data_IF_272652083410
#
_entry.id   IF_272652083410
#
_cell.length_a   1.000
_cell.length_b   1.000
_cell.length_c   1.000
_cell.angle_alpha   90.00
_cell.angle_beta   90.00
_cell.angle_gamma   90.00
#
_symmetry.space_group_name_H-M   'P 1'
#
loop_
_entity.id
_entity.type
_entity.pdbx_description
1 polymer ?
#
# COMPACT_ATOMS: atom_id res chain seq x y z
N UNK A 1 9.74 -14.28 11.26
CA UNK A 1 8.29 -13.89 11.80
C UNK A 1 7.54 -14.73 10.55
N UNK A 2 6.39 -15.31 11.64
CA UNK A 2 5.38 -15.80 10.51
C UNK A 2 4.72 -14.74 9.69
N UNK A 3 4.48 -15.04 8.50
CA UNK A 3 3.59 -13.91 7.80
C UNK A 3 2.57 -13.46 8.49
N UNK A 4 1.70 -13.96 9.06
CA UNK A 4 0.29 -14.29 9.71
C UNK A 4 0.27 -12.90 10.65
N UNK A 5 1.81 -12.79 11.39
CA UNK A 5 1.95 -11.91 12.51
C UNK A 5 2.05 -10.39 12.18
N UNK A 6 1.50 -10.26 10.97
CA UNK A 6 2.47 -8.59 10.34
C UNK A 6 0.96 -7.85 9.85
N UNK A 7 1.00 -7.37 10.93
CA UNK A 7 -0.42 -6.35 10.94
C UNK A 7 -0.22 -5.48 9.53
N UNK A 8 0.85 -4.70 9.19
CA UNK A 8 1.10 -3.58 8.38
C UNK A 8 2.61 -3.92 7.87
N UNK A 9 2.52 -3.32 6.56
CA UNK A 9 3.68 -3.41 5.54
C UNK A 9 3.85 -2.31 5.01
N UNK A 10 5.04 -1.30 5.21
CA UNK A 10 5.53 0.28 4.91
C UNK A 10 6.53 -0.22 3.90
N UNK A 11 6.02 -0.12 2.35
CA UNK A 11 6.92 0.02 1.40
C UNK A 11 7.16 1.01 0.85
N UNK A 12 8.68 0.93 0.56
CA UNK A 12 9.04 2.92 -0.66
C UNK A 12 9.12 2.03 -1.35
N UNK A 13 9.03 2.91 -2.46
CA UNK A 13 8.78 2.99 -4.26
C UNK A 13 9.77 4.06 -4.63
N UNK A 14 10.05 4.31 -5.70
CA UNK A 14 10.71 5.22 -6.77
C UNK A 14 9.36 5.97 -6.33
N UNK A 15 8.25 5.11 -7.01
CA UNK A 15 7.07 6.27 -7.41
C UNK A 15 5.92 5.45 -7.29
N UNK A 16 4.94 6.02 -7.24
CA UNK A 16 3.21 5.37 -7.06
C UNK A 16 2.69 5.83 -7.79
N UNK A 17 1.47 5.27 -8.72
CA UNK A 17 0.52 6.39 -8.95
C UNK A 17 -1.05 6.16 -8.18
N UNK A 18 -1.82 6.83 -9.09
CA UNK A 18 -3.59 6.43 -8.31
C UNK A 18 -4.33 5.77 -7.77
N UNK A 19 -3.16 4.89 -8.48
CA UNK A 19 -4.07 3.06 -8.33
C UNK A 19 -3.24 2.19 -7.11
N UNK A 20 -2.18 2.86 -6.45
CA UNK A 20 -1.91 2.01 -6.01
C UNK A 20 -0.50 1.33 -6.29
N UNK A 21 -0.22 1.37 -7.81
CA UNK A 21 0.49 0.85 -8.06
C UNK A 21 1.97 1.35 -8.08
N UNK A 22 3.30 0.84 -8.25
CA UNK A 22 4.44 1.03 -7.27
C UNK A 22 5.72 0.56 -8.03
N UNK A 23 6.59 1.58 -8.22
CA UNK A 23 7.86 1.53 -9.26
C UNK A 23 8.98 0.81 -7.94
N UNK A 24 8.92 -0.30 -8.31
CA UNK A 24 10.40 -0.57 -7.42
C UNK A 24 11.66 -0.22 -7.78
N UNK A 25 12.58 -0.30 -7.13
CA UNK A 25 14.23 -0.29 -7.50
C UNK A 25 14.95 -1.50 -8.86
N UNK A 26 13.98 -2.53 -9.06
CA UNK A 26 14.16 -3.98 -9.91
C UNK A 26 14.15 -5.22 -8.49
N UNK A 27 14.32 -5.92 -9.34
CA UNK A 27 14.42 -6.88 -8.17
C UNK A 27 12.69 -7.69 -7.98
N UNK A 28 11.95 -7.10 -7.90
CA UNK A 28 10.68 -7.71 -7.81
C UNK A 28 10.58 -8.65 -6.32
N UNK A 29 11.08 -7.76 -5.12
CA UNK A 29 11.09 -8.31 -3.94
C UNK A 29 10.01 -8.03 -3.01
N UNK A 30 9.12 -6.89 -3.36
CA UNK A 30 7.57 -6.64 -2.50
C UNK A 30 6.54 -7.04 -3.03
N UNK A 31 6.68 -7.45 -4.12
CA UNK A 31 5.27 -8.17 -5.25
C UNK A 31 5.74 -9.72 -4.91
N UNK A 32 6.91 -10.54 -4.57
CA UNK A 32 7.07 -11.42 -3.94
C UNK A 32 5.93 -11.54 -2.67
N UNK A 33 6.90 -10.66 -1.90
CA UNK A 33 6.24 -10.39 -0.46
C UNK A 33 4.90 -10.33 -0.67
N UNK A 34 4.07 -9.63 -1.07
CA UNK A 34 2.95 -9.14 -1.56
C UNK A 34 1.97 -10.78 -1.67
N UNK A 35 2.68 -11.93 -2.67
CA UNK A 35 1.99 -12.45 -3.43
C UNK A 35 1.82 -13.65 -2.32
N UNK A 36 2.20 -13.82 -1.10
CA UNK A 36 2.33 -14.52 -0.24
C UNK A 36 0.98 -14.76 0.31
N UNK A 37 0.19 -15.79 0.15
CA UNK A 37 -0.79 -16.03 0.70
C UNK A 37 -1.16 -16.21 2.36
N UNK A 38 -0.56 -16.09 2.97
CA UNK A 38 -0.48 -16.18 4.92
C UNK A 38 0.10 -14.46 5.05
N UNK A 39 0.42 -13.90 4.18
CA UNK A 39 0.32 -12.21 4.44
C UNK A 39 -0.95 -12.04 4.70
N UNK A 40 -1.49 -11.63 5.30
CA UNK A 40 -3.13 -10.40 5.70
C UNK A 40 -2.66 -9.55 6.18
N UNK A 41 -1.38 -8.93 5.89
CA UNK A 41 -1.04 -7.24 6.35
C UNK A 41 -1.77 -6.15 5.37
N UNK A 42 -1.81 -4.90 5.61
CA UNK A 42 -2.36 -3.81 5.15
C UNK A 42 -1.04 -3.71 4.30
N UNK A 43 -1.11 -3.45 3.11
CA UNK A 43 0.17 -2.71 2.32
C UNK A 43 0.15 -1.19 2.20
N UNK A 44 0.82 -0.89 2.90
CA UNK A 44 1.40 0.75 3.02
C UNK A 44 2.18 1.12 2.07
N UNK A 45 2.23 2.23 1.15
CA UNK A 45 2.68 2.74 0.54
C UNK A 45 3.84 4.13 1.35
N UNK A 46 4.56 4.60 1.38
CA UNK A 46 5.33 5.94 1.71
C UNK A 46 5.97 6.60 0.55
N UNK A 47 5.84 7.82 0.52
CA UNK A 47 6.07 8.32 -0.73
C UNK A 47 6.29 10.15 -0.29
N UNK A 48 7.17 11.32 -1.04
CA UNK A 48 6.36 12.14 -1.00
C UNK A 48 5.36 12.61 -2.33
N UNK A 49 4.64 13.67 -2.35
CA UNK A 49 4.23 14.16 -2.87
C UNK A 49 4.74 13.66 -4.74
N UNK A 50 5.84 14.45 -4.62
CA UNK A 50 6.50 14.59 -5.89
C UNK A 50 6.74 12.56 -6.93
N UNK A 51 6.26 11.88 -5.67
CA UNK A 51 6.78 10.57 -6.01
C UNK A 51 5.46 10.22 -6.45
N UNK A 52 4.20 10.74 -6.62
CA UNK A 52 3.24 10.58 -6.64
C UNK A 52 3.20 10.53 -8.34
N UNK A 53 3.42 9.87 -9.45
CA UNK A 53 2.84 9.93 -11.18
C UNK A 53 1.94 9.47 -11.46
N UNK A 54 1.71 10.37 -12.80
CA UNK A 54 0.45 9.84 -13.56
C UNK A 54 -0.26 8.26 -13.74
N UNK A 55 1.01 7.41 -14.29
CA UNK A 55 0.72 6.22 -14.20
C UNK A 55 1.93 4.67 -13.93
N UNK A 56 1.87 4.06 -13.39
CA UNK A 56 2.97 3.49 -13.90
C UNK A 56 3.33 2.11 -14.57
N UNK A 57 3.81 1.70 -15.49
CA UNK A 57 3.39 0.44 -16.05
C UNK A 57 3.42 -1.11 -14.91
N UNK A 58 2.12 -1.72 -15.41
CA UNK A 58 1.79 -2.71 -14.18
C UNK A 58 2.07 -4.06 -15.28
N UNK A 59 2.58 -5.49 -14.71
CA UNK A 59 1.99 -6.56 -14.81
C UNK A 59 1.68 -7.36 -14.27
N UNK A 60 1.12 -8.50 -14.66
CA UNK A 60 -0.30 -9.28 -13.82
C UNK A 60 0.97 -9.99 -12.67
N UNK A 61 1.85 -9.90 -12.31
CA UNK A 61 2.40 -10.48 -11.10
C UNK A 61 2.63 -9.29 -10.06
N UNK A 62 2.27 -7.44 -10.82
CA UNK A 62 2.28 -6.62 -9.83
C UNK A 62 1.30 -6.54 -8.61
N UNK A 63 1.64 -6.74 -7.55
CA UNK A 63 1.04 -6.54 -6.48
C UNK A 63 0.73 -5.07 -5.95
N UNK A 64 -0.93 -3.96 -6.11
CA UNK A 64 -0.46 -2.82 -5.25
C UNK A 64 -0.48 -2.10 -4.12
N UNK A 65 -0.62 -1.56 -3.55
CA UNK A 65 -0.53 -0.89 -2.66
C UNK A 65 -2.19 -0.54 -1.75
N UNK A 66 -2.32 -1.04 -0.38
CA UNK A 66 -3.90 -0.84 0.34
C UNK A 66 -4.42 0.90 0.48
N UNK A 67 -3.01 1.20 0.68
CA UNK A 67 -3.08 2.41 1.29
C UNK A 67 -1.93 3.08 0.26
N UNK A 68 -1.61 4.74 0.51
CA UNK A 68 -0.59 5.83 0.01
C UNK A 68 -0.35 7.16 0.93
N UNK A 69 0.61 6.97 1.64
CA UNK A 69 0.60 8.07 2.63
C UNK A 69 1.62 9.35 1.95
N UNK A 70 1.48 10.67 1.54
CA UNK A 70 2.25 10.97 1.35
C UNK A 70 2.50 12.39 2.40
N UNK A 71 3.32 13.23 2.37
CA UNK A 71 3.61 14.22 3.19
C UNK A 71 2.66 15.50 2.74
N UNK A 72 1.29 15.44 1.70
CA UNK A 72 0.38 15.80 1.64
C UNK A 72 -0.90 15.63 1.89
N UNK A 73 -0.84 14.27 1.61
CA UNK A 73 -2.36 13.54 1.34
C UNK A 73 -2.08 11.73 2.04
N UNK A 74 -3.43 11.26 2.30
CA UNK A 74 -3.03 10.22 2.39
C UNK A 74 -4.43 9.35 1.66
N UNK A 75 -4.41 8.14 0.50
CA UNK A 75 -4.80 7.73 -0.43
C UNK A 75 -5.33 6.42 -0.25
N UNK A 76 -6.28 5.87 0.00
CA UNK A 76 -6.75 4.44 0.12
C UNK A 76 -7.67 3.71 -1.30
N UNK A 77 -7.25 2.73 -1.34
CA UNK A 77 -7.30 2.21 -2.52
C UNK A 77 -8.33 0.94 -2.35
N UNK A 78 -9.51 0.43 -3.31
CA UNK A 78 -10.16 -0.70 -2.50
C UNK A 78 -9.59 -1.87 -3.44
N UNK A 79 -8.48 -2.50 -2.31
CA UNK A 79 -7.87 -3.79 -4.09
C UNK A 79 -8.35 -5.32 -2.77
N UNK A 80 -9.30 -4.88 -2.23
CA UNK A 80 -10.09 -6.54 -1.86
C UNK A 80 -9.15 -7.59 -0.89
N UNK A 81 -8.01 -7.02 -0.77
CA UNK A 81 -7.23 -7.80 0.29
C UNK A 81 -7.28 -7.62 1.98
N UNK A 82 -7.67 -8.49 2.56
CA UNK A 82 -8.74 -8.27 3.76
C UNK A 82 -8.11 -7.27 4.38
N UNK A 83 -8.26 -6.33 4.64
CA UNK A 83 -8.53 -5.37 5.71
C UNK A 83 -9.19 -6.03 6.93
N UNK A 84 -8.33 -6.76 7.68
CA UNK A 84 -9.42 -7.08 9.06
C UNK A 84 -8.70 -6.30 9.88
N UNK A 85 -9.86 -5.78 10.96
CA UNK A 85 -9.54 -4.77 11.51
C UNK A 85 -8.55 -3.84 11.61
N UNK A 86 -9.25 -2.26 11.25
CA UNK A 86 -8.52 -0.83 11.75
C UNK A 86 -10.05 -0.66 11.55
N UNK A 87 -10.49 -1.03 12.78
CA UNK A 87 -11.43 -0.34 13.30
C UNK A 87 -11.87 1.30 12.73
N UNK A 88 -13.04 1.41 12.47
CA UNK A 88 -13.52 2.41 11.71
C UNK A 88 -13.94 3.42 12.91
N UNK A 89 -14.19 3.48 14.23
CA UNK A 89 -13.91 4.15 15.33
C UNK A 89 -12.81 5.22 15.22
N UNK A 90 -11.98 5.53 14.85
CA UNK A 90 -10.91 6.16 14.68
C UNK A 90 -11.57 8.09 13.73
N UNK A 91 -12.54 7.44 12.56
CA UNK A 91 -13.17 8.12 11.64
C UNK A 91 -14.08 9.26 12.17
N UNK A 92 -13.97 9.78 12.86
CA UNK A 92 -14.87 10.72 13.51
C UNK A 92 -14.39 11.50 15.25
N UNK A 93 -14.12 13.24 15.02
CA UNK A 93 -14.63 14.46 15.43
C UNK A 93 -14.05 15.12 14.50
N UNK A 94 -14.28 15.78 13.70
CA UNK A 94 -14.44 17.33 13.16
C UNK A 94 -15.63 17.75 13.92
N UNK A 95 -15.41 19.17 14.68
CA UNK A 95 -16.72 19.70 15.53
C UNK A 95 -14.93 19.36 16.99
N UNK A 96 -15.09 21.27 17.20
CA UNK A 96 -15.47 22.52 16.47
C UNK A 96 -14.72 23.65 16.59
#
# INVERSE_FOLDING_TARGET
MPFEDIDLVVTPALGFDRKGNRLGRGGSYYDRFFANAELKASRCGFAFAEQLVEAIPVIEHDEPVDILVTDEEIIYFNNGHAASSCDESRRGKKGE
#
